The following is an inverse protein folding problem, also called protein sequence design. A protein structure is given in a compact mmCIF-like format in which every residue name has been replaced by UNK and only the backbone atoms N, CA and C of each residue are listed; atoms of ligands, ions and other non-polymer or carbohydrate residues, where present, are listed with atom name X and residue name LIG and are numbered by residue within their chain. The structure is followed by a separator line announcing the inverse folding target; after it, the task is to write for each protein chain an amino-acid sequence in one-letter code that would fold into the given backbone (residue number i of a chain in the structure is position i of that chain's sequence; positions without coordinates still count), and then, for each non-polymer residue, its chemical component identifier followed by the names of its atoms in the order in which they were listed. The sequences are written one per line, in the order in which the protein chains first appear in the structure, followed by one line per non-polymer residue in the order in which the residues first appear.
data_IF_719838057537
#
_entry.id   IF_719838057537
#
_cell.length_a   1.000
_cell.length_b   1.000
_cell.length_c   1.000
_cell.angle_alpha   90.00
_cell.angle_beta   90.00
_cell.angle_gamma   90.00
#
_symmetry.space_group_name_H-M   'P 1'
#
loop_
_entity.id
_entity.type
_entity.pdbx_description
1 polymer ?
#
# COMPACT_ATOMS: atom_id res chain seq x y z
N UNK A 1 18.90 3.50 6.40
CA UNK A 1 18.00 4.11 5.53
C UNK A 1 17.76 5.41 4.28
N UNK A 2 18.01 6.52 5.26
CA UNK A 2 17.88 7.92 5.09
C UNK A 2 19.22 8.14 3.73
N UNK A 3 20.34 7.34 3.87
CA UNK A 3 21.53 7.49 2.84
C UNK A 3 20.89 6.78 0.98
N UNK A 4 20.06 5.91 1.57
CA UNK A 4 19.74 5.12 0.27
C UNK A 4 18.52 5.66 -0.31
N UNK A 5 17.29 6.41 0.11
CA UNK A 5 16.42 7.16 0.18
C UNK A 5 17.01 8.36 -0.98
N UNK A 6 17.98 9.05 -0.66
CA UNK A 6 18.52 10.28 -1.34
C UNK A 6 19.76 9.74 -2.18
N UNK A 7 20.15 8.58 -2.28
CA UNK A 7 20.87 8.49 -3.90
C UNK A 7 19.65 7.63 -4.49
N UNK A 8 18.43 7.46 -4.05
CA UNK A 8 17.06 7.01 -4.88
C UNK A 8 17.13 8.79 -5.60
N UNK A 9 16.56 9.35 -4.83
CA UNK A 9 16.27 10.73 -5.23
C UNK A 9 17.50 11.34 -6.26
N UNK A 10 18.61 11.37 -5.98
CA UNK A 10 19.34 11.85 -7.36
C UNK A 10 19.70 11.16 -8.17
N UNK A 11 18.86 9.94 -8.73
CA UNK A 11 18.78 9.16 -9.55
C UNK A 11 17.69 9.45 -10.27
N UNK A 12 16.82 10.30 -9.64
CA UNK A 12 15.31 10.38 -10.40
C UNK A 12 14.16 10.26 -9.36
N UNK A 13 14.26 9.02 -8.41
CA UNK A 13 13.13 8.60 -8.14
C UNK A 13 12.33 9.92 -7.81
N UNK A 14 10.58 9.91 -7.92
CA UNK A 14 9.33 10.68 -7.75
C UNK A 14 9.27 10.38 -6.10
N UNK A 15 9.63 9.37 -5.56
CA UNK A 15 8.92 8.81 -4.44
C UNK A 15 9.55 7.60 -3.49
N UNK A 16 10.02 7.75 -2.40
CA UNK A 16 10.21 6.77 -1.66
C UNK A 16 8.93 6.07 -1.21
N UNK A 17 8.93 4.88 -1.07
CA UNK A 17 8.52 3.92 -0.06
C UNK A 17 8.95 3.12 0.51
N UNK A 18 8.78 2.99 1.99
CA UNK A 18 9.34 2.38 3.06
C UNK A 18 8.32 1.24 3.86
N UNK A 19 8.14 -0.09 4.03
CA UNK A 19 7.05 -0.87 5.07
C UNK A 19 7.83 -0.80 6.27
N UNK A 20 7.15 -0.59 7.08
CA UNK A 20 7.49 -0.21 8.71
C UNK A 20 6.62 -1.54 8.77
N UNK A 21 7.39 -2.70 9.42
CA UNK A 21 6.77 -3.79 9.60
C UNK A 21 6.25 -3.75 11.50
N UNK A 22 5.03 -4.00 11.49
CA UNK A 22 4.93 -4.27 13.22
C UNK A 22 6.29 -5.08 14.03
N UNK A 23 7.10 -5.79 13.58
CA UNK A 23 8.05 -6.61 14.39
C UNK A 23 9.19 -5.63 14.39
N UNK A 24 9.20 -4.32 13.45
CA UNK A 24 10.74 -3.44 13.52
C UNK A 24 11.54 -3.93 12.52
N UNK A 25 11.27 -5.32 12.19
CA UNK A 25 12.59 -6.13 11.65
C UNK A 25 12.86 -5.32 10.60
N UNK A 26 13.41 -4.57 9.36
CA UNK A 26 14.23 -3.80 8.81
C UNK A 26 14.04 -2.27 9.01
N UNK A 27 13.18 -2.07 9.11
CA UNK A 27 12.90 -0.18 9.33
C UNK A 27 12.38 0.13 10.74
N UNK A 28 12.86 1.29 11.53
CA UNK A 28 12.56 1.54 13.00
C UNK A 28 12.26 2.61 12.88
N UNK A 29 10.71 3.13 14.10
CA UNK A 29 10.23 4.59 14.10
C UNK A 29 10.58 5.79 13.62
N UNK A 30 11.88 5.81 14.16
CA UNK A 30 12.85 6.85 13.91
C UNK A 30 13.85 6.79 12.27
N UNK A 31 13.69 5.87 12.15
CA UNK A 31 13.92 5.59 10.45
C UNK A 31 12.85 6.28 9.78
N UNK A 32 11.84 6.53 9.68
CA UNK A 32 10.63 7.20 8.97
C UNK A 32 10.64 8.29 9.36
N UNK A 33 10.89 8.71 10.79
CA UNK A 33 11.16 10.28 10.93
C UNK A 33 11.87 10.78 10.26
N UNK A 34 13.38 10.28 10.04
CA UNK A 34 14.60 10.92 9.75
C UNK A 34 14.25 11.19 8.35
N UNK A 35 13.97 9.83 7.55
CA UNK A 35 13.36 9.85 6.01
C UNK A 35 12.30 11.03 5.69
N UNK A 36 11.48 10.92 6.44
CA UNK A 36 10.41 12.01 6.32
C UNK A 36 10.81 13.28 6.34
N UNK A 37 12.05 13.50 7.16
CA UNK A 37 12.66 15.10 6.90
C UNK A 37 13.63 14.92 6.41
N UNK A 38 13.90 14.06 5.75
CA UNK A 38 15.66 14.32 5.07
C UNK A 38 15.02 13.86 3.34
N UNK A 39 14.41 13.59 2.90
CA UNK A 39 14.06 13.59 1.50
C UNK A 39 12.98 14.85 1.08
N UNK A 40 13.41 14.82 -0.72
CA UNK A 40 12.27 16.18 -0.57
C UNK A 40 11.04 15.79 -1.95
N UNK A 41 11.20 14.45 -2.09
CA UNK A 41 10.42 13.69 -2.64
C UNK A 41 9.04 13.35 -1.78
N UNK A 42 8.19 12.66 -2.21
CA UNK A 42 7.03 11.86 -1.54
C UNK A 42 7.21 10.69 -0.82
N UNK A 43 6.92 10.62 0.66
CA UNK A 43 7.07 8.87 1.44
C UNK A 43 5.42 8.62 0.97
N UNK A 44 5.92 7.50 0.65
CA UNK A 44 4.88 6.34 1.11
C UNK A 44 5.04 5.22 2.20
N UNK A 45 4.24 5.33 3.42
CA UNK A 45 4.56 4.30 4.49
C UNK A 45 3.75 2.93 4.42
N UNK A 46 4.32 1.75 4.24
CA UNK A 46 3.85 0.89 3.90
C UNK A 46 3.34 0.29 5.35
N UNK A 47 2.37 -0.04 5.70
CA UNK A 47 1.82 -0.68 7.23
C UNK A 47 0.86 -1.12 7.96
N UNK A 48 1.01 -2.08 8.73
CA UNK A 48 -0.68 -2.91 8.71
C UNK A 48 -1.63 -1.78 9.44
N UNK A 49 -2.60 -2.02 9.11
CA UNK A 49 -4.12 -1.61 9.62
C UNK A 49 -4.14 -1.77 11.34
N UNK A 50 -3.19 -1.48 11.65
CA UNK A 50 -2.98 -1.38 13.12
C UNK A 50 -3.45 0.04 14.02
N UNK A 51 -4.11 0.10 15.07
CA UNK A 51 -3.82 1.28 15.86
C UNK A 51 -2.59 1.86 16.08
N UNK A 52 -1.53 1.22 16.74
CA UNK A 52 -0.18 1.73 16.52
C UNK A 52 0.36 2.04 15.20
N UNK A 53 0.43 1.27 14.22
CA UNK A 53 0.60 2.16 13.03
C UNK A 53 0.06 3.38 12.51
N UNK A 54 -1.30 3.43 12.65
CA UNK A 54 -2.34 4.45 12.17
C UNK A 54 -1.71 5.64 12.93
N UNK A 55 -1.48 5.69 14.56
CA UNK A 55 -0.98 6.83 15.41
C UNK A 55 0.27 7.46 14.89
N UNK A 56 0.83 6.68 14.55
CA UNK A 56 2.79 6.90 14.20
C UNK A 56 2.48 7.41 12.64
N UNK A 57 1.46 6.97 11.70
CA UNK A 57 1.28 7.48 10.41
C UNK A 57 0.61 8.82 10.61
N UNK A 58 -0.65 9.40 11.71
CA UNK A 58 -0.96 10.43 11.94
C UNK A 58 -0.02 11.86 12.64
N UNK A 59 0.94 10.97 13.29
CA UNK A 59 2.35 11.71 14.08
C UNK A 59 3.15 12.38 12.78
N UNK A 60 3.81 11.29 12.04
CA UNK A 60 4.81 11.47 10.87
C UNK A 60 3.81 12.01 9.32
N UNK A 61 2.61 11.80 9.39
CA UNK A 61 2.10 12.81 8.14
C UNK A 61 3.06 12.46 6.80
N UNK A 62 3.15 11.13 6.64
CA UNK A 62 3.60 11.11 5.08
C UNK A 62 2.69 11.74 3.91
N UNK A 63 3.25 11.71 2.86
CA UNK A 63 2.67 12.09 1.70
C UNK A 63 1.37 10.99 1.79
N UNK A 64 1.78 9.64 1.69
CA UNK A 64 0.20 8.60 1.59
C UNK A 64 0.83 7.41 2.63
N UNK A 65 -0.06 6.87 3.12
CA UNK A 65 -0.30 5.43 3.87
C UNK A 65 -0.78 4.21 2.77
N UNK A 66 -0.01 3.27 2.32
CA UNK A 66 -0.23 1.85 1.67
C UNK A 66 -0.93 1.06 2.87
N UNK A 67 -1.91 0.45 3.20
CA UNK A 67 -2.10 -0.64 4.26
C UNK A 67 -2.06 -2.27 3.28
N UNK A 68 -1.16 -2.96 4.04
CA UNK A 68 -0.69 -3.95 3.90
C UNK A 68 -1.40 -5.26 4.78
N UNK A 69 -1.56 -6.26 4.56
CA UNK A 69 -1.94 -7.36 5.37
C UNK A 69 -0.42 -7.66 6.03
N UNK A 70 -0.40 -7.94 7.23
CA UNK A 70 1.07 -8.25 8.02
C UNK A 70 0.25 -9.62 8.98
N UNK A 71 1.19 -10.59 8.79
CA UNK A 71 0.95 -11.77 9.39
C UNK A 71 2.88 -11.94 10.30
N UNK A 72 2.62 -11.50 11.70
CA UNK A 72 4.19 -12.32 12.19
C UNK A 72 4.85 -13.36 11.52
N UNK A 73 4.34 -14.13 11.21
CA UNK A 73 5.14 -15.27 10.90
C UNK A 73 5.82 -15.33 8.91
N UNK A 74 4.83 -14.22 8.24
CA UNK A 74 5.23 -14.18 7.20
C UNK A 74 6.35 -13.57 6.69
N UNK A 75 7.19 -13.97 5.84
CA UNK A 75 8.59 -13.37 5.07
C UNK A 75 7.98 -12.11 4.30
N UNK A 76 6.75 -12.44 3.35
CA UNK A 76 6.78 -11.40 2.42
C UNK A 76 4.91 -11.61 2.37
N UNK A 77 4.45 -10.34 1.93
CA UNK A 77 3.14 -9.98 1.67
C UNK A 77 2.80 -11.41 0.85
N UNK A 78 2.03 -12.49 1.14
CA UNK A 78 1.22 -13.41 0.40
C UNK A 78 -0.15 -13.34 -0.51
N UNK A 79 -0.57 -12.45 0.24
CA UNK A 79 -1.89 -11.85 -0.41
C UNK A 79 -2.13 -10.67 0.14
N UNK A 80 -3.17 -9.84 -0.56
CA UNK A 80 -3.61 -8.66 -0.33
C UNK A 80 -4.35 -8.41 0.79
N UNK A 81 -4.62 -7.23 1.33
CA UNK A 81 -5.71 -6.53 2.08
C UNK A 81 -7.68 -7.40 1.96
N UNK A 82 -7.93 -7.87 2.84
CA UNK A 82 -9.19 -8.33 2.77
C UNK A 82 -9.93 -7.13 3.20
N UNK A 83 -10.25 -6.03 1.93
CA UNK A 83 -11.31 -4.94 2.62
C UNK A 83 -12.50 -5.06 2.57
N UNK A 84 -13.15 -6.25 2.30
CA UNK A 84 -14.81 -7.05 1.96
C UNK A 84 -14.93 -6.54 3.56
N UNK A 85 -14.59 -8.01 3.92
CA UNK A 85 -14.21 -7.90 5.70
C UNK A 85 -14.21 -7.00 6.53
N UNK A 86 -12.82 -5.76 6.04
CA UNK A 86 -12.48 -5.03 7.02
C UNK A 86 -13.33 -3.19 6.52
N UNK A 87 -14.59 -3.51 6.11
CA UNK A 87 -14.63 -1.88 5.27
C UNK A 87 -14.80 -0.93 6.63
N UNK A 88 -15.34 -1.52 7.77
CA UNK A 88 -16.13 -0.91 8.48
C UNK A 88 -15.17 -0.09 9.50
N UNK A 89 -13.91 -0.68 9.55
CA UNK A 89 -12.62 -0.25 10.03
C UNK A 89 -11.68 0.30 9.49
N UNK A 90 -11.57 0.01 8.28
CA UNK A 90 -10.71 0.75 7.27
C UNK A 90 -11.21 2.13 6.87
N UNK A 91 -12.28 2.37 6.37
CA UNK A 91 -13.59 3.87 6.88
C UNK A 91 -13.27 4.49 7.74
N UNK A 92 -12.58 4.17 9.47
CA UNK A 92 -12.34 4.90 10.32
C UNK A 92 -10.50 5.21 10.09
N UNK A 93 -10.04 4.51 9.82
CA UNK A 93 -8.63 4.47 9.53
C UNK A 93 -8.58 6.07 8.05
N UNK A 94 -9.25 5.51 7.24
CA UNK A 94 -9.27 6.73 5.59
C UNK A 94 -10.10 8.31 6.26
N UNK A 95 -11.10 8.20 7.39
CA UNK A 95 -10.98 9.59 7.83
C UNK A 95 -10.36 10.48 8.40
N UNK A 96 -9.32 9.18 9.40
CA UNK A 96 -8.23 9.84 10.48
C UNK A 96 -6.99 10.66 9.40
N UNK A 97 -6.88 9.58 7.74
CA UNK A 97 -5.91 10.30 7.63
C UNK A 97 -5.98 11.27 6.52
N UNK A 98 -7.51 11.52 6.16
CA UNK A 98 -7.65 12.56 5.48
C UNK A 98 -8.20 13.59 6.43
N UNK A 99 -8.10 13.60 7.37
CA UNK A 99 -8.49 15.18 7.98
C UNK A 99 -7.12 15.78 8.04
N UNK A 100 -5.93 14.46 7.86
CA UNK A 100 -4.57 15.24 7.95
C UNK A 100 -3.88 15.26 6.54
N UNK A 101 -4.56 15.35 5.13
CA UNK A 101 -4.21 15.36 4.06
C UNK A 101 -3.43 14.11 3.63
N UNK A 102 -3.10 13.04 4.31
CA UNK A 102 -2.25 11.78 3.56
C UNK A 102 -3.24 11.11 2.82
N UNK A 103 -3.05 10.98 1.86
CA UNK A 103 -3.41 9.87 0.68
C UNK A 103 -3.77 8.31 1.08
N UNK A 104 -4.26 7.97 1.23
CA UNK A 104 -4.76 6.50 1.47
C UNK A 104 -4.73 5.51 0.12
N UNK A 105 -4.00 4.53 0.42
CA UNK A 105 -3.62 3.11 -0.45
C UNK A 105 -4.08 2.14 0.09
N UNK A 106 -4.66 1.15 -0.41
CA UNK A 106 -4.51 -0.39 -0.22
C UNK A 106 -4.07 -1.41 -1.31
N UNK A 107 -3.66 -2.12 -0.41
CA UNK A 107 -2.70 -3.20 -1.20
C UNK A 107 -3.56 -4.43 -1.22
N UNK A 108 -4.65 -4.92 -2.64
CA UNK A 108 -5.19 -5.62 -2.53
C UNK A 108 -4.87 -6.37 -3.54
N UNK A 109 -5.54 -8.46 -3.60
CA UNK A 109 -5.70 -9.39 -4.77
C UNK A 109 -6.35 -8.71 -5.70
N UNK A 110 -6.00 -8.89 -7.28
CA UNK A 110 -6.65 -8.82 -8.73
C UNK A 110 -8.14 -9.58 -8.44
N UNK A 111 -9.01 -8.72 -7.62
CA UNK A 111 -10.90 -8.96 -6.97
C UNK A 111 -11.47 -8.02 -7.50
N UNK A 112 -12.53 -8.35 -8.21
CA UNK A 112 -13.68 -7.03 -8.44
C UNK A 112 -14.10 -6.58 -7.00
N UNK A 113 -14.27 -7.41 -5.80
CA UNK A 113 -14.85 -7.00 -5.03
C UNK A 113 -14.15 -6.63 -3.83
N UNK A 114 -12.69 -6.42 -3.73
CA UNK A 114 -12.20 -5.98 -2.97
C UNK A 114 -11.66 -4.05 -3.70
N UNK A 115 -12.03 -4.48 -5.21
CA UNK A 115 -11.68 -3.14 -5.90
C UNK A 115 -12.90 -2.22 -5.57
N UNK A 116 -14.49 -2.60 -5.48
CA UNK A 116 -15.28 -1.93 -5.39
C UNK A 116 -15.35 -1.49 -3.74
N UNK A 117 -14.80 -2.65 -2.95
CA UNK A 117 -14.75 -2.01 -1.54
C UNK A 117 -13.88 -1.09 -1.41
N UNK A 118 -12.90 -0.89 -1.71
CA UNK A 118 -11.98 -0.02 -1.68
C UNK A 118 -12.45 1.51 -2.13
N UNK A 119 -13.24 1.50 -3.20
CA UNK A 119 -14.13 2.17 -3.49
C UNK A 119 -15.25 3.09 -2.57
N UNK A 120 -15.95 2.14 -2.31
CA UNK A 120 -16.78 2.77 -1.59
C UNK A 120 -16.30 3.20 0.26
N UNK A 121 -14.88 2.56 0.49
CA UNK A 121 -14.28 3.64 1.81
C UNK A 121 -13.86 4.75 1.25
N UNK A 122 -13.82 5.00 -0.32
CA UNK A 122 -13.17 6.63 -0.84
C UNK A 122 -11.34 6.13 -0.69
N UNK A 123 -10.84 5.27 -0.74
CA UNK A 123 -9.65 4.92 -0.87
C UNK A 123 -9.14 6.13 -2.46
N UNK A 124 -8.05 6.51 -2.10
CA UNK A 124 -7.36 7.55 -2.79
C UNK A 124 -6.61 6.72 -4.23
N UNK A 125 -6.24 5.30 -3.63
CA UNK A 125 -5.28 4.24 -4.41
C UNK A 125 -5.65 3.28 -4.48
N UNK A 126 -5.43 2.31 -5.54
CA UNK A 126 -4.92 1.14 -4.89
C UNK A 126 -3.68 0.32 -5.84
N UNK A 127 -2.98 -0.64 -4.98
CA UNK A 127 -1.82 -1.10 -5.65
C UNK A 127 -2.27 -3.03 -5.31
N UNK A 128 -2.72 -3.48 -6.52
CA UNK A 128 -3.02 -4.93 -7.11
C UNK A 128 -1.21 -5.70 -7.19
N UNK A 129 -1.99 -6.62 -6.20
CA UNK A 129 -0.85 -7.63 -5.59
C UNK A 129 -0.62 -8.53 -7.50
N UNK A 130 0.38 -8.98 -7.77
CA UNK A 130 0.80 -9.21 -8.96
C UNK A 130 1.59 -10.33 -8.28
N UNK A 131 1.92 -10.53 -7.08
CA UNK A 131 2.49 -12.17 -6.45
C UNK A 131 2.01 -13.23 -6.88
N UNK A 132 1.24 -13.82 -6.84
CA UNK A 132 0.83 -14.77 -7.56
C UNK A 132 1.24 -14.76 -9.02
N UNK A 133 1.09 -13.88 -10.09
CA UNK A 133 1.43 -13.71 -11.62
C UNK A 133 2.78 -14.32 -11.65
N UNK A 134 3.61 -13.95 -10.40
CA UNK A 134 5.54 -14.25 -10.67
C UNK A 134 5.55 -15.37 -10.29
N UNK A 135 5.09 -16.37 -9.66
CA UNK A 135 4.95 -17.27 -9.35
C UNK A 135 4.50 -18.93 -10.34
N UNK A 136 3.88 -18.01 -11.45
CA UNK A 136 2.99 -19.02 -12.17
C UNK A 136 4.07 -19.55 -13.86
N UNK A 137 3.81 -20.84 -13.90
CA UNK A 137 4.44 -21.63 -14.72
C UNK A 137 3.71 -21.86 -16.03
N UNK A 138 2.90 -21.94 -16.18
CA UNK A 138 1.79 -22.60 -16.73
C UNK A 138 1.31 -21.46 -17.65
N UNK A 139 1.58 -21.31 -18.84
CA UNK A 139 0.95 -19.94 -20.05
C UNK A 139 -0.44 -19.78 -19.84
N UNK A 140 -1.25 -20.74 -19.71
CA UNK A 140 -3.00 -20.69 -19.87
C UNK A 140 -2.90 -20.12 -18.42
N UNK A 141 -2.29 -20.51 -17.34
CA UNK A 141 -2.79 -19.76 -15.58
C UNK A 141 -2.25 -18.38 -16.27
N UNK A 142 -0.86 -18.10 -16.67
CA UNK A 142 -0.10 -17.15 -16.66
C UNK A 142 -1.15 -15.60 -17.62
N UNK A 143 -1.72 -16.06 -18.60
CA UNK A 143 -3.12 -15.64 -19.37
C UNK A 143 -4.08 -15.13 -18.43
N UNK A 144 -4.26 -16.04 -17.92
CA UNK A 144 -5.96 -16.10 -16.85
C UNK A 144 -5.54 -14.98 -15.45
N UNK A 145 -4.51 -15.01 -15.41
CA UNK A 145 -4.11 -13.86 -13.86
C UNK A 145 -3.98 -12.89 -14.06
N UNK A 146 -2.97 -12.55 -15.64
CA UNK A 146 -2.74 -10.84 -16.20
C UNK A 146 -4.44 -10.60 -16.54
N UNK A 147 -5.17 -11.48 -17.16
CA UNK A 147 -6.64 -11.40 -17.32
C UNK A 147 -7.85 -10.13 -16.10
N UNK A 148 -7.17 -11.18 -14.69
CA UNK A 148 -7.98 -11.00 -13.59
C UNK A 148 -7.15 -9.75 -13.18
N UNK A 149 -6.04 -9.48 -13.20
CA UNK A 149 -5.10 -7.89 -12.87
C UNK A 149 -5.67 -6.82 -14.17
N UNK A 150 -5.99 -6.56 -15.24
CA UNK A 150 -6.18 -6.11 -16.29
C UNK A 150 -7.87 -5.69 -15.55
N UNK A 151 -8.70 -7.05 -15.55
CA UNK A 151 -10.36 -6.32 -14.95
C UNK A 151 -10.27 -5.72 -13.70
N UNK A 152 -9.67 -5.64 -12.65
CA UNK A 152 -9.08 -5.10 -11.89
C UNK A 152 -8.95 -4.04 -12.00
N UNK A 153 -7.73 -3.89 -12.64
CA UNK A 153 -7.10 -2.39 -12.65
C UNK A 153 -8.15 -1.36 -14.17
N UNK A 154 -8.82 -1.91 -14.32
CA UNK A 154 -10.06 -1.15 -15.18
C UNK A 154 -11.28 -0.68 -14.86
N UNK A 155 -11.38 -1.78 -13.92
CA UNK A 155 -12.37 -1.62 -12.97
C UNK A 155 -12.25 -0.01 -11.93
N UNK A 156 -10.88 -0.44 -10.98
CA UNK A 156 -10.40 0.78 -10.44
C UNK A 156 -10.54 1.53 -10.96
N UNK A 157 -9.80 2.07 -12.42
CA UNK A 157 -9.90 3.38 -13.07
C UNK A 157 -11.21 3.79 -13.89
N UNK A 158 -12.04 3.07 -13.73
CA UNK A 158 -13.79 3.70 -14.15
C UNK A 158 -14.47 3.93 -12.81
N UNK A 159 -13.97 3.68 -11.59
CA UNK A 159 -14.54 3.96 -10.30
C UNK A 159 -13.21 5.20 -9.59
N UNK A 160 -12.46 6.22 -10.49
CA UNK A 160 -11.49 7.12 -9.88
C UNK A 160 -10.81 7.05 -9.46
N UNK A 161 -10.51 5.99 -8.88
CA UNK A 161 -9.06 5.04 -8.35
C UNK A 161 -7.86 5.03 -8.96
N UNK A 162 -6.74 5.59 -8.37
CA UNK A 162 -5.38 5.36 -8.80
C UNK A 162 -5.38 4.02 -8.81
N UNK A 163 -4.38 3.11 -9.83
CA UNK A 163 -3.93 1.99 -9.88
C UNK A 163 -2.21 1.90 -10.01
N UNK A 164 -1.47 1.28 -9.60
CA UNK A 164 -0.46 0.93 -8.82
C UNK A 164 -0.65 -0.72 -9.07
N UNK A 165 0.71 -1.86 -9.21
CA UNK A 165 0.74 -2.89 -9.36
C UNK A 165 2.29 -3.28 -8.75
N UNK A 166 2.21 -4.39 -8.29
CA UNK A 166 3.69 -4.59 -7.42
C UNK A 166 3.68 -5.45 -6.90
#
# INVERSE_FOLDING_TARGET
PLKAALLAEKAGAQGITIHLREDRRHIQDDDVRVVQKGINTKLNLEMAPTQEMVDLALEIQPYQVSLVPEKRQEITTERGLDVCSQEKALSKIREKMQDKGVLFSLFIDPDLAQVDASQRIQADSIEINTGKYTELKSPKEIERELERIQKSAKRAAEKGLKVFAG
#
